data_IF_743202780430
#
_entry.id   IF_743202780430
#
_cell.length_a   1.000
_cell.length_b   1.000
_cell.length_c   1.000
_cell.angle_alpha   90.00
_cell.angle_beta   90.00
_cell.angle_gamma   90.00
#
_symmetry.space_group_name_H-M   'P 1'
#
loop_
_entity.id
_entity.type
_entity.pdbx_description
1 polymer ?
#
# COMPACT_ATOMS: atom_id res chain seq x y z
N UNK A 1 4.27 -15.73 -44.96
CA UNK A 1 5.58 -15.86 -44.63
C UNK A 1 5.76 -15.07 -43.58
N UNK A 2 6.73 -16.45 -42.37
CA UNK A 2 6.02 -16.58 -40.90
C UNK A 2 7.39 -15.12 -40.61
N UNK A 3 6.58 -14.46 -40.08
CA UNK A 3 7.39 -13.13 -39.06
C UNK A 3 7.61 -13.66 -37.77
N UNK A 4 9.20 -14.41 -37.82
CA UNK A 4 9.67 -14.86 -36.50
C UNK A 4 9.08 -13.48 -35.58
N UNK A 5 7.90 -13.67 -34.51
CA UNK A 5 8.87 -12.73 -33.41
C UNK A 5 9.13 -12.89 -32.00
N UNK A 6 10.66 -12.08 -32.44
CA UNK A 6 11.88 -12.29 -31.36
C UNK A 6 10.57 -12.28 -30.21
N UNK A 7 10.64 -12.68 -28.68
CA UNK A 7 10.22 -12.60 -27.94
C UNK A 7 11.65 -12.30 -27.62
N UNK A 8 11.92 -11.41 -27.45
CA UNK A 8 13.15 -10.36 -26.48
C UNK A 8 12.90 -10.79 -24.96
N UNK A 9 12.85 -12.21 -24.08
CA UNK A 9 12.46 -12.41 -22.76
C UNK A 9 13.54 -11.62 -22.38
N UNK A 10 12.68 -10.01 -22.27
CA UNK A 10 13.24 -9.26 -21.20
C UNK A 10 13.21 -10.10 -19.62
N UNK A 11 13.94 -10.69 -19.19
CA UNK A 11 14.08 -11.93 -17.88
C UNK A 11 14.30 -10.74 -17.14
N UNK A 12 13.28 -10.37 -15.67
CA UNK A 12 12.93 -8.92 -14.46
C UNK A 12 14.21 -9.32 -13.63
N UNK A 13 14.62 -8.40 -12.97
CA UNK A 13 15.58 -8.45 -12.08
C UNK A 13 15.00 -8.39 -10.84
N UNK A 14 15.96 -8.65 -9.54
CA UNK A 14 15.43 -9.08 -8.47
C UNK A 14 16.03 -7.94 -7.24
N UNK A 15 15.11 -7.71 -6.09
CA UNK A 15 16.05 -7.32 -4.61
C UNK A 15 15.51 -8.32 -3.77
N UNK A 16 16.44 -8.95 -2.91
CA UNK A 16 16.32 -9.77 -1.74
C UNK A 16 16.14 -9.13 -0.45
N UNK A 17 14.73 -9.95 0.13
CA UNK A 17 14.61 -8.82 1.34
C UNK A 17 14.39 -9.89 2.30
N UNK A 18 14.75 -9.19 4.30
CA UNK A 18 14.20 -9.93 5.09
C UNK A 18 13.04 -9.22 5.80
N UNK A 19 12.43 -10.12 6.59
CA UNK A 19 11.24 -9.59 7.11
C UNK A 19 12.20 -9.11 8.77
N UNK A 20 11.26 -8.08 9.42
CA UNK A 20 11.51 -8.01 10.52
C UNK A 20 11.83 -8.51 11.86
N UNK A 21 13.42 -9.06 12.80
CA UNK A 21 13.31 -9.43 13.66
C UNK A 21 13.21 -9.37 14.64
N UNK A 22 11.87 -9.26 15.08
CA UNK A 22 11.13 -9.17 16.03
C UNK A 22 11.08 -7.63 16.28
N UNK A 23 9.69 -6.77 16.26
CA UNK A 23 9.23 -5.29 16.68
C UNK A 23 9.82 -4.40 17.62
N UNK A 24 10.83 -3.91 17.17
CA UNK A 24 11.19 -2.39 18.03
C UNK A 24 10.02 -1.89 17.51
N UNK A 25 9.27 -0.89 19.06
CA UNK A 25 8.82 -0.06 18.35
C UNK A 25 9.02 0.84 17.57
N UNK A 26 8.54 1.35 15.90
CA UNK A 26 9.15 1.90 15.24
C UNK A 26 9.24 3.48 15.83
N UNK A 27 10.27 4.28 15.74
CA UNK A 27 10.72 5.45 16.10
C UNK A 27 9.73 6.50 16.28
N UNK A 28 8.81 6.00 15.29
CA UNK A 28 7.01 6.89 15.12
C UNK A 28 6.47 6.48 16.14
N UNK A 29 6.53 5.38 16.61
CA UNK A 29 5.30 5.04 17.64
C UNK A 29 5.97 5.76 19.11
N UNK A 30 7.41 5.38 18.78
CA UNK A 30 7.69 6.58 20.00
C UNK A 30 7.34 7.89 20.38
N UNK A 31 7.08 8.43 18.99
CA UNK A 31 6.89 9.99 18.81
C UNK A 31 5.91 10.08 19.12
N UNK A 32 4.91 9.30 18.70
CA UNK A 32 3.37 9.11 18.59
C UNK A 32 3.12 9.08 20.40
N UNK A 33 3.67 8.08 20.91
CA UNK A 33 3.57 7.88 22.40
C UNK A 33 4.34 9.38 22.75
N UNK A 34 4.80 10.10 22.87
CA UNK A 34 5.41 11.65 23.00
C UNK A 34 3.78 12.68 22.91
N UNK A 35 3.58 12.41 21.99
CA UNK A 35 2.65 13.18 21.78
C UNK A 35 1.30 13.00 21.83
N UNK A 36 0.77 11.86 22.48
CA UNK A 36 -0.15 11.21 23.66
C UNK A 36 0.11 11.92 24.76
N UNK A 37 1.44 11.88 25.28
CA UNK A 37 1.40 12.43 26.84
C UNK A 37 1.60 14.06 26.61
N UNK A 38 1.75 14.59 25.36
CA UNK A 38 1.60 16.08 25.25
C UNK A 38 0.45 16.37 25.17
N UNK A 39 -0.61 15.62 24.50
CA UNK A 39 -2.10 15.95 24.49
C UNK A 39 -2.75 15.78 25.64
N UNK A 40 -2.57 15.20 26.61
CA UNK A 40 -2.74 14.75 27.87
C UNK A 40 -2.80 16.33 29.22
N UNK A 41 -2.36 17.11 28.79
CA UNK A 41 -2.53 18.63 29.45
C UNK A 41 -3.62 19.29 28.55
N UNK A 42 -4.73 18.78 28.02
CA UNK A 42 -6.25 19.49 28.44
C UNK A 42 -7.37 18.00 28.72
N UNK A 43 -6.76 17.44 29.57
CA UNK A 43 -7.94 16.85 30.53
C UNK A 43 -7.34 16.95 31.94
N UNK A 44 -7.07 17.79 32.54
CA UNK A 44 -7.18 18.68 33.98
C UNK A 44 -7.76 19.86 34.22
N UNK A 45 -9.67 20.21 33.93
CA UNK A 45 -10.12 21.43 34.71
C UNK A 45 -10.98 20.38 35.30
N UNK A 46 -11.30 19.99 36.27
CA UNK A 46 -12.73 19.69 36.90
C UNK A 46 -13.21 20.76 37.02
N UNK A 47 -14.56 21.07 36.96
CA UNK A 47 -15.67 21.59 36.97
C UNK A 47 -16.97 20.94 35.92
N UNK A 48 -17.59 19.97 37.46
CA UNK A 48 -19.12 19.35 37.03
C UNK A 48 -19.95 20.37 36.34
N UNK A 49 -20.23 19.86 34.93
CA UNK A 49 -21.28 20.80 34.40
C UNK A 49 -22.17 19.33 33.30
N UNK A 50 -22.92 19.23 33.53
CA UNK A 50 -23.65 18.36 32.84
C UNK A 50 -23.98 18.53 31.19
N UNK A 51 -22.86 18.33 30.64
CA UNK A 51 -23.40 17.88 29.54
C UNK A 51 -23.26 16.58 28.73
N UNK A 52 -24.14 16.13 28.13
CA UNK A 52 -24.01 14.68 27.40
C UNK A 52 -23.40 15.07 26.53
N UNK A 53 -22.04 15.17 25.82
CA UNK A 53 -21.61 15.17 24.87
C UNK A 53 -21.42 13.92 24.98
N UNK A 54 -21.71 12.92 24.57
CA UNK A 54 -21.39 11.22 24.15
C UNK A 54 -20.60 11.19 22.56
N UNK A 55 -19.43 11.53 23.28
CA UNK A 55 -18.26 11.35 21.82
C UNK A 55 -18.60 9.80 21.86
N UNK A 56 -18.75 9.41 20.39
CA UNK A 56 -18.44 8.10 20.28
C UNK A 56 -17.06 7.52 20.39
N UNK A 57 -17.16 6.52 21.11
CA UNK A 57 -15.88 5.79 20.79
C UNK A 57 -14.97 6.01 19.58
N UNK A 58 -13.48 6.71 19.85
CA UNK A 58 -12.53 6.56 18.98
C UNK A 58 -11.68 5.24 18.91
N UNK A 59 -11.44 4.46 17.76
CA UNK A 59 -10.48 3.48 18.25
C UNK A 59 -9.17 4.49 18.45
N UNK A 60 -8.40 4.00 18.99
CA UNK A 60 -7.17 4.07 20.01
C UNK A 60 -6.40 3.30 20.20
N UNK A 61 -5.03 3.59 19.66
CA UNK A 61 -4.38 2.22 19.81
C UNK A 61 -2.38 3.30 19.58
N UNK A 62 -1.22 2.22 20.08
CA UNK A 62 -0.40 2.68 18.72
C UNK A 62 -0.24 2.04 17.31
N UNK A 63 -0.30 3.19 16.59
CA UNK A 63 -0.54 2.88 15.05
C UNK A 63 1.06 3.21 14.26
N UNK A 64 1.49 1.87 13.64
CA UNK A 64 2.03 2.09 12.61
C UNK A 64 2.11 2.56 11.60
N UNK A 65 1.74 4.14 10.89
CA UNK A 65 1.82 4.90 9.86
C UNK A 65 2.37 4.28 8.50
N UNK A 66 3.63 3.67 9.11
CA UNK A 66 4.74 2.69 8.02
C UNK A 66 5.08 1.40 7.99
N UNK A 67 4.33 0.73 8.47
CA UNK A 67 3.86 -0.75 8.50
C UNK A 67 3.33 -1.28 7.11
N UNK A 68 3.20 -2.64 6.68
CA UNK A 68 3.15 -2.97 5.55
C UNK A 68 1.82 -4.03 5.79
N UNK A 69 0.81 -4.20 5.13
CA UNK A 69 -0.32 -5.54 5.20
C UNK A 69 1.04 -6.52 4.49
N UNK A 70 0.90 -7.94 4.61
CA UNK A 70 0.53 -8.68 3.82
C UNK A 70 -0.37 -8.76 2.80
N UNK A 71 0.14 -9.49 1.73
CA UNK A 71 -0.36 -9.11 0.45
C UNK A 71 -2.46 -10.10 0.57
N UNK A 72 -2.03 -11.17 1.30
CA UNK A 72 -3.28 -11.82 1.49
C UNK A 72 -3.12 -12.92 0.44
N UNK A 73 -2.39 -13.34 0.46
CA UNK A 73 -2.27 -14.74 -0.93
C UNK A 73 -1.56 -15.72 0.23
N UNK A 74 -2.25 -16.63 0.33
CA UNK A 74 -2.22 -17.78 1.17
C UNK A 74 -1.71 -19.07 0.30
N UNK A 75 -1.96 -19.34 -0.77
CA UNK A 75 -1.33 -20.45 -1.54
C UNK A 75 -0.39 -20.36 -2.37
N UNK A 76 0.58 -21.08 -3.12
CA UNK A 76 1.31 -20.61 -3.67
C UNK A 76 1.32 -21.48 -5.00
N UNK A 77 1.65 -20.87 -6.05
CA UNK A 77 1.57 -21.26 -7.51
C UNK A 77 2.37 -21.30 -8.50
N UNK A 78 2.89 -22.44 -9.39
CA UNK A 78 3.76 -22.33 -10.26
C UNK A 78 3.37 -21.74 -11.10
N UNK A 79 4.36 -21.84 -12.51
CA UNK A 79 4.45 -21.46 -13.91
C UNK A 79 3.27 -21.56 -14.69
N UNK A 80 2.69 -22.75 -14.27
CA UNK A 80 1.01 -23.20 -14.89
C UNK A 80 -0.26 -22.56 -14.15
N UNK A 81 0.05 -22.27 -13.49
CA UNK A 81 -1.12 -21.15 -12.61
C UNK A 81 -1.70 -22.77 -11.73
N UNK A 82 -1.15 -23.69 -11.54
CA UNK A 82 -1.35 -24.75 -10.43
C UNK A 82 -1.02 -24.05 -8.74
N UNK A 83 -1.76 -24.53 -8.13
CA UNK A 83 -2.01 -24.61 -6.79
C UNK A 83 -0.29 -25.84 -6.47
N UNK A 84 0.23 -25.54 -5.02
CA UNK A 84 1.97 -25.99 -5.32
C UNK A 84 1.49 -26.20 -3.63
N UNK A 85 2.33 -26.95 -3.09
CA UNK A 85 2.25 -26.82 -1.43
C UNK A 85 3.62 -25.99 -1.41
N UNK A 86 3.51 -24.66 -0.40
CA UNK A 86 4.49 -23.86 -0.09
C UNK A 86 5.51 -24.53 0.43
N UNK A 87 5.60 -25.20 0.82
CA UNK A 87 7.06 -25.55 1.81
C UNK A 87 7.39 -26.59 1.29
N UNK A 88 7.06 -27.70 -0.02
CA UNK A 88 8.21 -28.41 -0.10
C UNK A 88 8.50 -28.13 -1.66
N UNK A 89 7.24 -27.39 -2.24
CA UNK A 89 7.05 -27.35 -4.11
C UNK A 89 7.88 -26.29 -3.93
N UNK A 90 7.29 -24.93 -3.65
CA UNK A 90 7.33 -23.79 -3.68
C UNK A 90 7.89 -22.94 -2.33
N UNK A 91 8.97 -23.17 -1.54
CA UNK A 91 9.79 -22.51 -0.35
C UNK A 91 9.87 -20.87 -1.07
N UNK A 92 9.26 -20.09 -0.09
CA UNK A 92 9.63 -18.63 -0.37
C UNK A 92 9.05 -17.70 -1.09
N UNK A 93 7.81 -18.56 -1.82
CA UNK A 93 6.77 -17.71 -2.59
C UNK A 93 5.96 -17.21 -1.43
N UNK A 94 4.76 -16.01 -1.83
CA UNK A 94 4.41 -15.11 -0.85
C UNK A 94 3.00 -16.23 -0.21
N UNK A 95 2.86 -17.23 -0.36
CA UNK A 95 2.00 -17.87 0.37
C UNK A 95 2.55 -18.98 1.78
N UNK A 96 4.03 -18.85 1.66
CA UNK A 96 4.70 -19.43 2.64
C UNK A 96 5.18 -18.24 3.71
N UNK A 97 4.48 -16.95 3.49
CA UNK A 97 4.98 -16.37 4.46
C UNK A 97 3.26 -15.56 4.97
N UNK A 98 2.06 -16.23 5.33
CA UNK A 98 1.12 -15.68 6.23
C UNK A 98 1.08 -14.67 7.25
N UNK A 99 0.92 -13.73 6.73
CA UNK A 99 0.36 -12.46 7.93
C UNK A 99 1.75 -11.45 7.80
N UNK A 100 2.79 -11.89 7.11
CA UNK A 100 3.97 -11.50 7.38
C UNK A 100 4.24 -10.00 6.08
N UNK A 101 4.70 -8.95 6.37
CA UNK A 101 5.28 -8.48 7.75
C UNK A 101 4.44 -8.23 8.42
N UNK A 102 3.05 -8.22 8.20
CA UNK A 102 1.92 -7.65 9.01
C UNK A 102 0.75 -8.46 8.28
N UNK A 103 -0.57 -8.97 9.56
CA UNK A 103 -1.58 -9.31 9.16
C UNK A 103 -2.47 -8.40 8.70
N UNK A 104 -3.15 -8.71 8.05
CA UNK A 104 -4.42 -8.00 7.37
C UNK A 104 -5.24 -7.85 8.27
N UNK A 105 -5.61 -6.32 8.91
CA UNK A 105 -6.79 -6.73 9.66
C UNK A 105 -7.38 -5.40 9.49
N UNK A 106 -8.57 -4.84 9.82
CA UNK A 106 -9.96 -3.97 9.31
C UNK A 106 -10.96 -3.79 10.35
N UNK A 107 -11.57 -3.10 10.66
CA UNK A 107 -12.74 -3.20 11.49
C UNK A 107 -14.07 -2.26 10.41
N UNK A 108 -15.13 -3.18 10.76
CA UNK A 108 -16.52 -2.26 9.92
C UNK A 108 -16.84 -3.03 8.59
N UNK A 109 -18.02 -2.41 8.04
CA UNK A 109 -18.35 -1.20 7.81
C UNK A 109 -19.01 -1.10 9.26
N UNK A 110 -18.24 0.32 10.50
CA UNK A 110 -18.96 0.41 11.53
C UNK A 110 -19.90 1.97 11.46
N UNK A 111 -21.03 1.80 12.13
CA UNK A 111 -21.94 2.79 11.45
C UNK A 111 -21.92 3.97 12.83
N UNK A 112 -21.68 5.15 12.53
CA UNK A 112 -21.07 6.66 13.57
C UNK A 112 -22.22 6.59 14.53
N UNK A 113 -22.31 6.82 15.86
CA UNK A 113 -23.31 7.00 17.02
C UNK A 113 -23.87 7.85 16.89
N UNK A 114 -23.19 9.01 16.06
CA UNK A 114 -24.56 10.22 16.41
C UNK A 114 -24.46 10.20 14.89
N UNK A 115 -24.45 10.76 13.94
CA UNK A 115 -24.52 10.94 12.42
C UNK A 115 -24.64 9.17 11.73
N UNK A 116 -25.75 8.47 11.88
CA UNK A 116 -26.42 7.07 11.33
C UNK A 116 -26.44 6.66 10.30
N UNK A 117 -26.16 7.56 9.11
CA UNK A 117 -25.72 7.57 7.68
C UNK A 117 -24.36 6.85 7.22
N UNK A 118 -23.51 7.59 8.42
CA UNK A 118 -21.83 7.62 8.12
C UNK A 118 -20.76 6.38 8.63
N UNK A 119 -20.88 5.60 7.61
CA UNK A 119 -19.93 4.51 7.96
C UNK A 119 -18.85 4.84 7.59
N UNK A 120 -18.02 3.82 8.28
CA UNK A 120 -16.40 4.12 8.14
C UNK A 120 -15.79 2.59 8.58
N UNK A 121 -14.63 2.22 7.93
CA UNK A 121 -13.74 1.45 8.33
C UNK A 121 -12.57 1.57 8.59
N UNK A 122 -12.06 1.11 9.87
CA UNK A 122 -10.72 1.77 10.46
C UNK A 122 -9.64 0.66 10.32
N UNK A 123 -8.52 1.01 9.57
CA UNK A 123 -7.45 0.53 9.46
C UNK A 123 -6.35 0.52 11.04
N UNK A 124 -6.75 -0.15 11.76
CA UNK A 124 -5.53 -0.28 13.12
C UNK A 124 -3.78 -0.66 12.83
N UNK A 125 -3.66 -0.78 11.81
CA UNK A 125 -2.33 -1.22 11.45
C UNK A 125 -1.72 0.67 11.54
N UNK A 126 -2.48 1.05 10.15
CA UNK A 126 -2.10 2.33 10.24
C UNK A 126 -2.46 3.27 10.78
N UNK A 127 -3.39 3.68 11.60
CA UNK A 127 -4.48 4.07 12.07
C UNK A 127 -5.32 5.31 11.01
N UNK A 128 -5.27 4.86 9.90
CA UNK A 128 -6.52 5.49 9.37
C UNK A 128 -7.55 5.09 9.13
N UNK A 129 -8.60 5.79 9.02
CA UNK A 129 -9.90 5.62 8.58
C UNK A 129 -10.58 6.05 7.05
N UNK A 130 -11.04 5.26 6.77
CA UNK A 130 -11.95 5.02 5.34
C UNK A 130 -12.69 5.33 5.52
N UNK A 131 -13.50 6.23 4.66
CA UNK A 131 -15.16 6.38 4.33
C UNK A 131 -15.30 4.78 3.94
N UNK A 132 -16.64 4.53 3.64
CA UNK A 132 -16.54 2.60 3.80
C UNK A 132 -17.67 2.86 1.77
N UNK A 133 -17.76 3.21 1.69
CA UNK A 133 -18.24 3.40 0.60
C UNK A 133 -17.36 4.09 -0.55
N UNK A 134 -17.49 4.06 -1.80
CA UNK A 134 -17.11 5.13 -3.02
C UNK A 134 -17.54 6.34 -2.83
N UNK A 135 -17.17 8.08 -3.38
CA UNK A 135 -17.97 8.96 -3.59
C UNK A 135 -19.05 8.62 -3.96
N UNK A 136 -19.97 9.31 -3.46
CA UNK A 136 -21.88 9.10 -4.27
C UNK A 136 -22.46 7.89 -3.83
N UNK A 137 -21.92 7.01 -3.03
CA UNK A 137 -22.35 5.88 -2.53
C UNK A 137 -22.48 6.03 -0.74
N UNK A 138 -23.86 5.49 -0.39
CA UNK A 138 -24.06 5.58 1.24
C UNK A 138 -25.06 4.14 1.59
N UNK A 139 -24.28 3.66 2.98
CA UNK A 139 -25.09 2.72 3.33
C UNK A 139 -23.79 1.81 4.01
N UNK A 140 -24.64 0.63 4.85
CA UNK A 140 -23.24 -0.30 5.53
C UNK A 140 -22.95 -1.50 3.92
N UNK A 141 -23.57 -1.68 3.29
CA UNK A 141 -23.57 -2.32 2.01
C UNK A 141 -23.14 -1.51 0.55
N UNK A 142 -23.03 -0.31 0.84
CA UNK A 142 -22.85 0.73 -0.55
C UNK A 142 -24.29 0.63 -1.52
N UNK A 143 -25.10 0.22 -0.91
CA UNK A 143 -26.39 0.20 -2.08
C UNK A 143 -27.33 1.50 -1.72
N UNK A 144 -26.81 2.11 -1.39
CA UNK A 144 -27.47 3.54 -1.57
C UNK A 144 -26.51 4.67 -2.12
N UNK A 145 -27.48 5.16 -3.48
CA UNK A 145 -26.85 5.42 -4.67
C UNK A 145 -25.82 5.13 -5.70
N UNK A 146 -25.01 5.31 -6.17
CA UNK A 146 -23.82 5.33 -7.24
C UNK A 146 -22.69 6.17 -7.36
N UNK A 147 -21.80 5.39 -7.55
CA UNK A 147 -20.54 5.57 -7.54
C UNK A 147 -20.17 6.92 -8.48
N UNK A 148 -19.65 7.96 -8.08
CA UNK A 148 -19.79 9.24 -8.67
C UNK A 148 -18.34 10.05 -9.32
N UNK A 149 -17.33 9.16 -10.59
CA UNK A 149 -16.32 9.17 -10.69
C UNK A 149 -15.94 10.76 -10.99
N UNK A 150 -15.15 11.53 -10.98
CA UNK A 150 -14.46 12.99 -10.75
C UNK A 150 -13.14 12.89 -11.19
N UNK A 151 -12.66 14.03 -12.31
CA UNK A 151 -11.97 14.51 -12.53
C UNK A 151 -10.68 15.30 -11.85
N UNK A 152 -9.29 14.63 -11.76
CA UNK A 152 -8.15 15.75 -10.89
C UNK A 152 -8.77 17.07 -10.19
N UNK A 153 -9.13 18.04 -11.28
CA UNK A 153 -9.07 19.16 -11.23
C UNK A 153 -10.34 19.82 -10.29
N UNK A 154 -11.46 19.19 -10.22
CA UNK A 154 -12.81 18.98 -9.26
C UNK A 154 -12.85 18.25 -8.12
N UNK A 155 -11.72 17.18 -8.00
CA UNK A 155 -11.78 16.12 -7.08
C UNK A 155 -10.60 17.29 -6.00
N UNK A 156 -9.52 17.62 -6.73
CA UNK A 156 -8.69 18.35 -5.62
C UNK A 156 -9.24 20.16 -5.55
N UNK A 157 -9.96 20.46 -6.20
CA UNK A 157 -10.11 21.92 -5.98
C UNK A 157 -11.84 21.73 -4.77
N UNK A 158 -11.82 20.62 -4.10
CA UNK A 158 -13.24 20.48 -3.20
C UNK A 158 -14.92 20.57 -3.64
N UNK A 159 -14.94 20.58 -5.25
CA UNK A 159 -16.08 20.44 -5.78
C UNK A 159 -17.28 19.72 -4.79
N UNK A 160 -18.75 19.70 -4.84
CA UNK A 160 -19.04 18.31 -4.64
C UNK A 160 -19.38 17.30 -5.02
N UNK A 161 -18.83 16.13 -4.37
CA UNK A 161 -18.67 14.41 -4.85
C UNK A 161 -17.21 14.41 -3.88
N UNK A 162 -16.16 15.55 -3.82
CA UNK A 162 -14.96 15.24 -3.55
C UNK A 162 -14.71 14.69 -2.22
N UNK A 163 -13.35 14.09 -1.88
CA UNK A 163 -13.28 14.25 -0.40
C UNK A 163 -13.33 15.24 0.57
N UNK A 164 -13.33 16.65 -0.28
CA UNK A 164 -12.84 17.65 0.91
C UNK A 164 -14.29 17.97 1.23
N UNK A 165 -15.11 17.74 0.55
CA UNK A 165 -16.85 17.59 0.85
C UNK A 165 -16.84 17.18 2.07
N UNK A 166 -17.15 15.84 2.37
CA UNK A 166 -16.81 15.32 4.06
C UNK A 166 -16.28 16.00 4.84
N UNK A 167 -15.77 16.85 4.58
CA UNK A 167 -15.29 17.63 5.59
C UNK A 167 -16.27 18.81 6.81
N UNK A 168 -17.30 19.51 5.01
CA UNK A 168 -18.15 20.19 5.87
C UNK A 168 -19.72 19.80 6.49
N UNK A 169 -20.19 18.42 6.46
CA UNK A 169 -20.91 17.66 6.22
C UNK A 169 -20.97 18.02 7.84
N UNK A 170 -22.42 17.56 8.26
CA UNK A 170 -22.73 17.34 9.67
C UNK A 170 -22.79 18.17 10.41
N UNK A 171 -23.18 19.77 9.74
CA UNK A 171 -22.96 21.18 10.21
C UNK A 171 -21.98 21.40 10.60
N UNK A 172 -20.90 21.15 9.70
CA UNK A 172 -19.24 21.58 9.96
C UNK A 172 -18.79 20.61 11.08
N UNK A 173 -19.19 19.72 11.79
CA UNK A 173 -18.83 18.26 12.00
C UNK A 173 -17.75 17.38 11.65
N UNK A 174 -18.39 17.43 10.28
CA UNK A 174 -17.91 16.65 9.41
C UNK A 174 -17.94 14.66 9.11
N UNK A 175 -17.74 14.34 8.03
CA UNK A 175 -18.19 12.69 8.17
C UNK A 175 -17.85 12.22 9.25
N UNK A 176 -18.75 11.40 10.10
CA UNK A 176 -18.21 10.41 11.01
C UNK A 176 -16.97 11.94 12.07
N UNK A 177 -17.51 13.01 12.04
CA UNK A 177 -17.06 13.88 13.14
C UNK A 177 -15.76 13.51 12.85
N UNK A 178 -15.28 13.81 11.56
CA UNK A 178 -13.98 13.45 11.16
C UNK A 178 -14.14 15.04 9.77
N UNK A 179 -12.92 15.68 10.13
CA UNK A 179 -12.90 17.34 9.21
C UNK A 179 -11.60 17.18 8.36
N UNK A 180 -10.69 16.26 8.35
CA UNK A 180 -9.67 15.74 7.44
C UNK A 180 -9.40 14.77 6.81
N UNK A 181 -10.78 14.74 5.68
CA UNK A 181 -10.84 13.95 4.49
C UNK A 181 -10.06 14.19 3.73
N UNK A 182 -9.54 13.21 3.26
CA UNK A 182 -8.76 13.37 1.71
C UNK A 182 -8.60 12.50 1.35
N UNK A 183 -8.08 12.87 -0.86
CA UNK A 183 -7.69 11.68 -1.26
C UNK A 183 -6.53 11.21 -1.19
N UNK A 184 -6.53 9.57 -1.12
CA UNK A 184 -5.21 8.81 -0.31
C UNK A 184 -4.13 9.17 -1.08
N UNK A 185 -3.21 8.89 -0.47
CA UNK A 185 -1.81 9.05 -1.50
C UNK A 185 -2.01 7.33 -2.26
N UNK A 186 -0.83 7.05 -3.41
CA UNK A 186 -0.96 6.00 -3.95
C UNK A 186 -0.46 4.74 -3.25
N UNK A 187 0.16 4.84 -1.86
CA UNK A 187 0.48 4.14 -0.91
C UNK A 187 -0.90 3.75 0.09
N UNK A 188 -0.98 4.54 0.40
CA UNK A 188 -2.17 4.43 1.01
C UNK A 188 -3.54 3.62 0.26
N UNK A 189 -3.58 3.70 -0.69
CA UNK A 189 -4.65 3.18 -1.54
C UNK A 189 -3.98 1.85 -1.86
N UNK A 190 -2.94 1.64 -2.35
CA UNK A 190 -2.39 0.28 -2.78
C UNK A 190 -2.41 -0.56 -1.46
N UNK A 191 -2.36 -0.08 0.42
CA UNK A 191 -2.50 -1.07 1.42
C UNK A 191 -3.37 -1.50 1.66
N UNK A 192 -4.86 -1.18 0.85
CA UNK A 192 -5.81 -1.88 1.00
C UNK A 192 -6.38 -3.25 -0.05
N UNK A 193 -5.04 -3.07 -1.22
CA UNK A 193 -4.97 -4.19 -2.46
C UNK A 193 -5.26 -5.73 -1.38
N UNK A 194 -6.03 -6.61 -1.94
CA UNK A 194 -5.95 -7.91 -1.00
C UNK A 194 -5.73 -8.86 -2.85
N UNK A 195 -4.28 -9.05 -2.84
CA UNK A 195 -4.10 -9.88 -4.35
C UNK A 195 -4.68 -10.82 -4.78
N UNK A 196 -5.34 -11.72 -4.00
CA UNK A 196 -6.00 -12.90 -4.40
C UNK A 196 -7.85 -12.95 -4.20
N UNK A 197 -7.97 -11.51 -4.13
CA UNK A 197 -9.36 -11.33 -4.37
C UNK A 197 -9.85 -10.73 -5.74
N UNK A 198 -11.31 -11.25 -6.01
CA UNK A 198 -11.64 -10.53 -7.48
C UNK A 198 -12.93 -9.84 -6.85
N UNK A 199 -13.16 -8.75 -6.96
CA UNK A 199 -12.15 -7.78 -6.97
C UNK A 199 -11.08 -7.47 -6.17
N UNK A 200 -9.79 -6.83 -6.38
CA UNK A 200 -8.63 -7.22 -5.20
C UNK A 200 -8.76 -6.27 -4.20
N UNK A 201 -9.80 -6.74 -2.72
CA UNK A 201 -9.86 -6.04 -2.01
C UNK A 201 -10.85 -6.86 -0.96
N UNK A 202 -10.69 -6.65 -0.10
CA UNK A 202 -11.35 -7.74 1.39
C UNK A 202 -12.78 -6.56 0.93
N UNK A 203 -13.48 -7.86 0.36
CA UNK A 203 -14.91 -7.23 -0.02
C UNK A 203 -16.08 -7.21 1.60
N UNK A 204 -15.40 -8.39 2.62
CA UNK A 204 -16.25 -8.52 3.40
C UNK A 204 -16.44 -6.72 4.55
N UNK A 205 -14.89 -5.97 4.22
CA UNK A 205 -14.76 -4.54 4.76
C UNK A 205 -15.02 -3.38 3.91
N UNK A 206 -14.97 -4.04 2.60
CA UNK A 206 -14.92 -2.99 1.89
C UNK A 206 -15.84 -3.02 0.45
N UNK A 207 -17.20 -3.44 0.59
CA UNK A 207 -18.33 -3.91 -0.19
C UNK A 207 -17.90 -3.58 -1.66
N UNK A 208 -18.49 -4.59 -2.22
CA UNK A 208 -17.86 -4.90 -3.89
C UNK A 208 -18.85 -4.02 -5.10
N UNK A 209 -19.84 -3.67 -4.80
CA UNK A 209 -20.37 -2.39 -5.46
C UNK A 209 -19.63 -1.55 -6.00
N UNK A 210 -18.74 -1.11 -4.78
CA UNK A 210 -17.58 0.24 -5.17
C UNK A 210 -17.24 0.02 -5.97
N UNK A 211 -15.97 -1.52 -6.66
CA UNK A 211 -15.20 -1.53 -6.99
C UNK A 211 -15.23 -1.88 -8.54
N UNK A 212 -16.54 -1.73 -9.17
CA UNK A 212 -16.36 -2.49 -10.99
C UNK A 212 -15.73 -1.63 -11.71
N UNK A 213 -14.99 -1.84 -12.57
CA UNK A 213 -14.71 -1.66 -13.61
C UNK A 213 -13.55 -0.35 -14.17
N UNK A 214 -13.84 0.81 -12.66
CA UNK A 214 -13.25 1.90 -12.73
C UNK A 214 -11.70 2.17 -12.16
N UNK A 215 -10.78 2.96 -12.32
CA UNK A 215 -9.69 2.76 -11.32
C UNK A 215 -10.05 4.10 -10.41
N UNK A 216 -9.79 4.27 -9.26
CA UNK A 216 -9.56 5.07 -8.09
C UNK A 216 -8.67 5.85 -8.02
N UNK A 217 -9.10 7.77 -7.71
CA UNK A 217 -7.76 8.84 -8.06
C UNK A 217 -6.87 8.30 -6.53
N UNK A 218 -5.91 8.86 -6.88
CA UNK A 218 -4.81 8.93 -5.76
C UNK A 218 -4.42 10.74 -6.00
N UNK A 219 -3.93 11.26 -4.59
CA UNK A 219 -3.20 12.22 -4.74
C UNK A 219 -1.85 12.32 -4.80
N UNK A 220 -1.60 11.34 -5.53
CA UNK A 220 0.31 11.66 -5.99
C UNK A 220 0.52 11.42 -7.46
N UNK A 221 0.64 12.33 -7.83
CA UNK A 221 1.11 12.98 -9.17
C UNK A 221 2.24 11.56 -9.09
N UNK A 222 1.91 11.69 -11.08
CA UNK A 222 3.36 10.92 -11.67
C UNK A 222 3.99 11.83 -12.15
N UNK A 223 5.56 12.32 -11.24
CA UNK A 223 6.70 12.92 -11.19
C UNK A 223 7.08 12.86 -12.73
N UNK A 224 7.24 11.79 -13.60
CA UNK A 224 7.59 11.35 -14.87
C UNK A 224 6.78 11.99 -15.92
N UNK A 225 5.95 12.01 -15.83
CA UNK A 225 4.34 12.36 -17.07
C UNK A 225 3.25 13.54 -16.07
N UNK A 226 4.28 14.42 -16.49
CA UNK A 226 3.30 15.80 -16.12
C UNK A 226 1.76 15.77 -16.93
N UNK A 227 0.82 15.65 -15.62
CA UNK A 227 -0.42 16.02 -15.93
C UNK A 227 -1.13 14.94 -15.71
N UNK A 228 -0.42 13.92 -15.01
CA UNK A 228 -0.42 12.43 -14.38
C UNK A 228 -1.03 12.19 -13.38
N UNK A 229 -1.93 11.43 -12.76
CA UNK A 229 -1.77 10.89 -10.94
C UNK A 229 -1.57 9.14 -11.54
N UNK A 230 -1.02 9.00 -10.59
CA UNK A 230 -1.18 7.48 -9.87
C UNK A 230 -2.74 7.22 -9.60
N UNK A 231 -3.44 5.26 -10.34
CA UNK A 231 -4.44 5.60 -9.88
C UNK A 231 -3.98 4.31 -9.43
N UNK A 232 -5.08 3.35 -8.87
CA UNK A 232 -5.42 2.10 -8.19
C UNK A 232 -6.71 1.60 -9.02
N UNK A 233 -6.51 0.16 -9.93
CA UNK A 233 -7.35 -0.81 -10.32
C UNK A 233 -7.50 -1.77 -9.64
N UNK A 234 -8.78 -2.25 -8.74
CA UNK A 234 -9.35 -3.02 -8.08
C UNK A 234 -10.21 -4.18 -8.90
N UNK A 235 -10.72 -3.78 -9.92
CA UNK A 235 -11.31 -4.26 -10.69
C UNK A 235 -10.87 -5.26 -11.89
N UNK A 236 -10.99 -6.63 -12.19
CA UNK A 236 -10.61 -7.31 -12.91
C UNK A 236 -11.64 -7.67 -14.24
N UNK A 237 -11.22 -7.55 -15.24
CA UNK A 237 -11.94 -8.33 -16.78
C UNK A 237 -10.47 -9.63 -17.15
N UNK A 238 -10.88 -10.58 -16.20
CA UNK A 238 -9.42 -11.43 -17.66
C UNK A 238 -8.99 -11.22 -18.66
N UNK A 239 -7.46 -10.91 -19.52
CA UNK A 239 -6.58 -11.41 -18.41
C UNK A 239 -5.93 -10.23 -17.89
N UNK A 240 -6.34 -8.66 -17.52
CA UNK A 240 -5.80 -7.27 -17.10
C UNK A 240 -5.77 -8.09 -15.32
N UNK A 241 -4.37 -8.00 -14.84
CA UNK A 241 -4.36 -7.11 -13.63
C UNK A 241 -4.77 -6.42 -12.39
N UNK A 242 -4.82 -6.27 -11.64
CA UNK A 242 -4.54 -5.35 -10.53
C UNK A 242 -3.16 -4.37 -11.06
N UNK A 243 -3.63 -3.16 -10.63
CA UNK A 243 -2.57 -1.86 -11.80
C UNK A 243 -2.64 -0.84 -10.92
N UNK A 244 -1.53 -0.29 -10.66
CA UNK A 244 -0.85 1.11 -10.32
C UNK A 244 -0.87 1.70 -11.55
N UNK A 245 -1.80 1.97 -12.29
CA UNK A 245 -1.29 3.16 -13.89
C UNK A 245 -1.45 4.30 -13.39
N UNK A 246 -0.52 5.25 -14.33
CA UNK A 246 -1.02 6.56 -14.55
C UNK A 246 -1.54 7.19 -15.67
N UNK A 247 -2.70 7.75 -15.13
CA UNK A 247 -3.75 8.05 -15.63
C UNK A 247 -3.95 9.78 -15.78
N UNK A 248 -4.42 10.19 -16.89
CA UNK A 248 -4.29 11.78 -17.14
C UNK A 248 -5.03 12.83 -16.09
N UNK A 249 -4.41 13.47 -15.06
CA UNK A 249 -5.92 14.37 -14.55
C UNK A 249 -7.37 14.78 -15.07
N UNK A 250 -7.55 14.19 -16.39
CA UNK A 250 -8.64 14.99 -16.90
C UNK A 250 -9.96 13.64 -16.88
N UNK A 251 -9.49 12.53 -16.25
CA UNK A 251 -9.82 11.53 -16.83
C UNK A 251 -10.68 11.30 -15.35
N UNK A 252 -11.98 11.02 -15.54
CA UNK A 252 -12.94 10.76 -14.32
C UNK A 252 -12.52 9.36 -13.93
N UNK A 253 -12.31 9.32 -12.67
CA UNK A 253 -11.92 8.19 -11.50
C UNK A 253 -12.98 8.07 -10.34
N UNK A 254 -13.25 6.84 -9.75
CA UNK A 254 -13.38 6.92 -8.85
C UNK A 254 -12.91 7.54 -7.80
N UNK A 255 -13.66 7.74 -6.25
CA UNK A 255 -12.83 8.39 -5.09
C UNK A 255 -13.45 7.77 -3.97
N UNK A 256 -12.17 7.40 -3.20
CA UNK A 256 -12.16 6.43 -2.18
C UNK A 256 -11.43 7.58 -1.09
N UNK A 257 -12.19 8.21 -0.16
CA UNK A 257 -11.79 8.76 1.04
C UNK A 257 -11.19 8.39 2.18
N UNK A 258 -9.82 8.94 2.92
CA UNK A 258 -9.42 8.55 3.84
C UNK A 258 -9.12 9.55 5.07
N UNK A 259 -9.11 9.23 6.29
CA UNK A 259 -8.93 10.17 7.06
C UNK A 259 -7.76 9.87 8.44
N UNK A 260 -7.15 10.25 9.04
CA UNK A 260 -6.03 9.96 9.54
C UNK A 260 -4.48 10.82 9.29
N UNK A 261 -3.22 10.26 9.91
CA UNK A 261 -2.03 10.55 9.42
C UNK A 261 -1.53 9.81 8.16
N UNK A 262 -1.05 11.45 7.57
CA UNK A 262 -0.39 10.40 6.23
C UNK A 262 0.58 9.61 6.51
N UNK A 263 1.17 8.71 5.82
CA UNK A 263 1.98 7.34 5.69
C UNK A 263 3.21 8.35 5.87
N UNK A 264 4.37 8.24 6.75
CA UNK A 264 5.25 9.15 6.89
C UNK A 264 6.60 8.91 5.35
N UNK A 265 7.34 9.81 4.61
CA UNK A 265 8.00 9.58 3.59
C UNK A 265 9.01 8.48 4.00
N UNK A 266 9.81 8.06 2.96
CA UNK A 266 10.86 6.68 3.11
C UNK A 266 11.69 7.51 3.95
N UNK A 267 12.64 6.36 5.42
CA UNK A 267 13.34 6.49 5.77
C UNK A 267 14.03 5.19 6.16
N UNK A 268 15.59 5.60 5.30
CA UNK A 268 16.44 4.44 5.59
C UNK A 268 17.67 4.28 6.07
N UNK A 269 18.31 3.42 6.54
CA UNK A 269 19.86 3.60 6.99
C UNK A 269 20.57 2.70 6.31
N UNK A 270 21.72 2.99 5.69
CA UNK A 270 22.58 2.12 5.40
C UNK A 270 23.40 1.26 6.09
N UNK A 271 22.97 -0.05 6.70
CA UNK A 271 24.33 -0.66 7.56
C UNK A 271 25.74 -0.69 7.45
N UNK A 272 26.71 -0.50 6.32
CA UNK A 272 27.60 -0.63 5.60
C UNK A 272 27.61 -1.90 5.42
N UNK A 273 27.25 -2.74 5.30
CA UNK A 273 27.41 -4.50 5.31
C UNK A 273 26.74 -5.03 3.90
N UNK A 274 26.09 -3.90 3.23
CA UNK A 274 25.52 -4.31 2.14
C UNK A 274 23.89 -4.37 2.21
N UNK A 275 23.41 -3.83 3.15
CA UNK A 275 22.06 -4.20 3.18
C UNK A 275 22.00 -2.78 3.90
N UNK A 276 20.03 -2.37 3.55
CA UNK A 276 19.74 -0.97 4.07
C UNK A 276 18.29 -1.41 4.56
N UNK A 277 18.33 -0.52 6.38
CA UNK A 277 17.09 -0.77 6.96
C UNK A 277 16.24 0.37 6.65
N UNK A 278 15.14 -0.07 6.46
CA UNK A 278 13.75 0.73 6.20
C UNK A 278 13.29 1.18 7.92
N UNK A 279 13.18 1.99 8.69
CA UNK A 279 12.99 2.11 9.29
C UNK A 279 11.71 2.66 9.81
N UNK A 280 10.53 2.68 8.82
CA UNK A 280 9.31 3.22 8.86
C UNK A 280 8.70 1.39 8.94
N UNK A 281 8.81 0.36 8.16
CA UNK A 281 8.50 -0.68 8.20
C UNK A 281 9.53 -1.90 8.79
N UNK A 282 10.64 -1.48 9.02
CA UNK A 282 11.61 -2.79 9.59
C UNK A 282 11.99 -3.24 8.48
N UNK A 283 12.03 -3.54 7.82
CA UNK A 283 12.16 -4.79 6.69
C UNK A 283 14.23 -4.41 6.63
N UNK A 284 14.61 -4.95 6.26
CA UNK A 284 16.50 -5.03 5.81
C UNK A 284 15.97 -5.72 4.15
N UNK A 285 17.07 -4.47 3.25
CA UNK A 285 17.07 -4.91 2.05
C UNK A 285 18.37 -5.37 1.78
N UNK A 286 18.77 -5.84 0.45
CA UNK A 286 19.85 -5.83 -0.12
C UNK A 286 20.06 -4.58 -1.00
N UNK A 287 21.25 -3.79 -1.01
CA UNK A 287 21.20 -2.97 -0.98
C UNK A 287 21.74 -2.25 -2.76
N UNK A 288 22.02 -3.59 -3.46
CA UNK A 288 22.19 -3.73 -4.39
C UNK A 288 20.82 -4.61 -5.06
N UNK A 289 20.80 -4.22 -6.87
CA UNK A 289 20.01 -5.32 -7.92
C UNK A 289 20.93 -6.75 -7.93
N UNK A 290 20.51 -7.79 -7.68
CA UNK A 290 21.32 -9.39 -7.84
C UNK A 290 21.81 -9.26 -9.03
N UNK A 291 23.48 -9.71 -8.19
CA UNK A 291 23.93 -9.55 -9.60
C UNK A 291 25.12 -8.40 -9.67
N UNK A 292 24.89 -7.20 -8.82
CA UNK A 292 25.74 -5.62 -9.22
C UNK A 292 26.52 -5.73 -8.17
N UNK A 293 27.02 -7.05 -7.13
CA UNK A 293 27.85 -6.79 -6.16
C UNK A 293 26.90 -6.60 -4.97
N UNK A 294 28.06 -6.25 -3.62
CA UNK A 294 26.93 -6.24 -2.16
C UNK A 294 26.84 -4.65 -1.52
N UNK A 295 28.12 -4.10 -1.98
CA UNK A 295 28.34 -2.71 -1.38
C UNK A 295 27.83 -1.87 -2.47
N UNK A 296 27.79 -0.77 -2.78
CA UNK A 296 27.77 0.56 -3.19
C UNK A 296 27.79 0.11 -4.94
N UNK A 297 27.39 -1.05 -4.95
CA UNK A 297 26.82 -1.34 -6.23
C UNK A 297 27.75 -1.48 -7.63
N UNK A 298 27.58 -1.94 -8.83
CA UNK A 298 28.05 -1.71 -10.08
C UNK A 298 29.46 -2.69 -10.24
N UNK A 299 30.10 -3.61 -9.21
CA UNK A 299 31.08 -4.01 -9.58
C UNK A 299 30.93 -5.09 -10.91
N UNK A 300 29.60 -5.66 -11.21
CA UNK A 300 29.11 -6.42 -12.17
C UNK A 300 27.64 -6.08 -12.78
N UNK A 301 27.51 -6.46 -13.68
CA UNK A 301 25.63 -6.05 -14.32
C UNK A 301 24.54 -7.26 -13.61
N UNK A 302 23.69 -6.15 -13.37
CA UNK A 302 22.76 -6.73 -12.89
C UNK A 302 22.78 -8.56 -13.84
N UNK A 303 21.86 -9.96 -12.83
CA UNK A 303 22.01 -11.04 -12.93
C UNK A 303 20.10 -11.03 -13.28
N UNK A 304 19.80 -11.44 -14.61
CA UNK A 304 18.29 -11.64 -14.55
C UNK A 304 18.30 -12.98 -14.67
N UNK A 305 17.13 -13.46 -14.21
CA UNK A 305 16.66 -14.68 -13.91
C UNK A 305 15.19 -15.11 -13.67
N UNK A 306 14.72 -16.00 -14.20
CA UNK A 306 13.65 -16.40 -14.16
C UNK A 306 13.14 -16.40 -12.41
N UNK A 307 11.70 -16.62 -12.78
CA UNK A 307 10.81 -16.58 -11.06
C UNK A 307 11.44 -17.39 -10.06
N UNK A 308 11.54 -18.50 -10.61
CA UNK A 308 12.18 -19.53 -9.55
C UNK A 308 13.39 -19.71 -9.49
N UNK A 309 14.15 -19.65 -9.91
CA UNK A 309 15.79 -19.13 -9.69
C UNK A 309 15.93 -17.81 -9.20
N UNK A 310 15.38 -17.01 -9.34
CA UNK A 310 15.47 -15.84 -8.90
C UNK A 310 14.72 -15.75 -7.00
N UNK A 311 13.66 -16.52 -6.86
CA UNK A 311 13.10 -17.15 -5.53
C UNK A 311 13.71 -17.88 -4.70
N UNK A 312 14.73 -19.06 -5.41
CA UNK A 312 15.77 -19.81 -5.06
C UNK A 312 16.97 -18.96 -4.90
N UNK A 313 17.45 -17.94 -5.73
CA UNK A 313 18.52 -17.30 -5.14
C UNK A 313 18.61 -16.52 -4.03
N UNK A 314 17.48 -15.73 -3.58
CA UNK A 314 17.25 -15.11 -2.55
C UNK A 314 17.11 -16.26 -1.26
N UNK A 315 16.49 -17.16 -1.01
CA UNK A 315 16.67 -18.30 -0.44
C UNK A 315 18.02 -18.81 0.33
N UNK A 316 18.59 -18.68 -0.80
CA UNK A 316 20.14 -19.31 -1.03
C UNK A 316 21.12 -18.40 -0.40
N UNK A 317 20.70 -16.64 -0.66
CA UNK A 317 21.56 -15.74 -0.45
C UNK A 317 22.51 -15.62 1.06
N UNK A 318 23.86 -15.84 0.75
CA UNK A 318 24.62 -15.30 2.20
C UNK A 318 24.96 -14.43 1.96
N UNK A 319 24.49 -13.52 2.87
CA UNK A 319 24.98 -12.01 2.61
C UNK A 319 24.40 -11.76 4.51
N UNK A 320 25.53 -11.04 5.06
CA UNK A 320 25.56 -10.46 6.64
C UNK A 320 25.04 -11.67 7.34
N UNK A 321 25.07 -12.81 7.02
CA UNK A 321 24.73 -14.08 8.21
C UNK A 321 23.48 -14.18 8.47
N UNK A 322 22.49 -13.74 7.46
CA UNK A 322 20.78 -13.81 7.58
C UNK A 322 20.22 -14.34 6.25
N UNK A 323 19.05 -14.83 6.40
CA UNK A 323 17.88 -15.46 5.94
C UNK A 323 16.86 -14.34 4.80
N UNK A 324 17.31 -14.77 3.45
CA UNK A 324 16.35 -13.59 2.86
C UNK A 324 15.64 -14.56 1.84
N UNK A 325 14.62 -13.25 1.54
CA UNK A 325 13.80 -13.90 0.49
C UNK A 325 12.95 -12.80 -1.01
N UNK A 326 12.63 -13.60 -1.92
CA UNK A 326 12.44 -12.48 -2.57
C UNK A 326 11.05 -11.80 -2.01
N UNK A 327 10.82 -10.23 -2.31
CA UNK A 327 10.17 -9.31 -1.62
C UNK A 327 8.62 -9.78 -2.34
N UNK A 328 7.65 -9.91 -1.49
CA UNK A 328 6.06 -9.44 -1.90
C UNK A 328 5.47 -8.14 -2.51
N UNK A 329 4.86 -8.14 -3.14
CA UNK A 329 4.56 -6.71 -4.09
C UNK A 329 4.61 -5.58 -3.20
N UNK A 330 3.80 -5.88 -1.90
CA UNK A 330 3.78 -4.39 -0.91
C UNK A 330 4.91 -4.16 -0.41
N UNK A 331 5.73 -4.81 -0.24
CA UNK A 331 7.37 -4.93 0.09
C UNK A 331 8.16 -4.21 -0.84
N UNK A 332 8.09 -4.35 -2.05
CA UNK A 332 8.82 -3.59 -3.51
C UNK A 332 8.14 -2.57 -3.43
N UNK A 333 6.76 -2.05 -3.41
CA UNK A 333 5.98 -1.24 -3.93
C UNK A 333 6.59 -0.02 -2.52
N UNK A 334 7.02 -0.28 -1.01
CA UNK A 334 7.76 0.58 -0.23
C UNK A 334 8.72 0.94 -0.64
N UNK A 335 9.85 0.70 -1.32
CA UNK A 335 11.10 1.15 -1.59
C UNK A 335 10.58 2.28 -3.10
N UNK A 336 9.42 2.19 -3.76
CA UNK A 336 8.99 2.82 -4.52
C UNK A 336 9.35 4.15 -4.12
N UNK A 337 10.02 5.30 -5.21
CA UNK A 337 10.00 6.43 -4.80
C UNK A 337 9.00 7.36 -5.96
N UNK A 338 8.04 8.13 -5.58
CA UNK A 338 7.57 8.32 -6.23
C UNK A 338 7.34 9.81 -7.01
N UNK A 339 8.06 10.43 -5.45
CA UNK A 339 8.79 12.08 -6.09
C UNK A 339 9.73 12.16 -7.00
N UNK A 340 10.62 11.16 -8.03
CA UNK A 340 11.55 11.08 -8.35
C UNK A 340 11.04 11.54 -10.04
N UNK A 341 11.51 12.84 -10.11
CA UNK A 341 10.87 13.20 -11.74
C UNK A 341 11.92 12.57 -12.70
N UNK A 342 13.04 11.72 -12.86
CA UNK A 342 14.23 11.63 -14.27
C UNK A 342 13.72 10.31 -14.72
N UNK A 343 13.48 10.50 -16.12
CA UNK A 343 12.48 10.25 -17.49
C UNK A 343 13.36 8.31 -16.66
N UNK A 344 14.55 8.74 -17.08
CA UNK A 344 15.58 7.30 -17.24
C UNK A 344 16.07 6.90 -16.27
N UNK A 345 15.62 7.45 -14.84
CA UNK A 345 16.30 6.68 -13.76
C UNK A 345 14.49 5.37 -12.80
N UNK A 346 15.05 4.35 -12.64
CA UNK A 346 14.23 3.80 -11.94
C UNK A 346 13.42 4.66 -10.13
N UNK A 347 12.62 4.47 -10.28
CA UNK A 347 11.42 5.22 -9.26
C UNK A 347 12.45 5.01 -7.63
N UNK A 348 13.07 4.72 -7.32
CA UNK A 348 13.55 4.56 -6.39
C UNK A 348 15.25 5.68 -5.49
N UNK A 349 15.23 5.80 -3.80
CA UNK A 349 16.37 6.35 -3.68
C UNK A 349 17.38 5.62 -4.51
N UNK A 350 18.20 6.64 -5.28
CA UNK A 350 19.74 6.23 -5.36
C UNK A 350 20.50 6.73 -4.42
N UNK A 351 20.31 7.24 -3.26
CA UNK A 351 21.30 7.35 -2.45
C UNK A 351 21.27 6.03 -0.98
N UNK A 352 20.75 5.46 -1.26
CA UNK A 352 20.44 4.17 -0.81
C UNK A 352 20.74 2.74 -1.71
N UNK A 353 19.68 3.54 -2.61
CA UNK A 353 19.84 2.13 -3.49
C UNK A 353 20.72 1.89 -5.62
N UNK A 354 22.22 2.85 -5.15
CA UNK A 354 22.94 3.06 -6.23
C UNK A 354 22.50 1.99 -7.19
N UNK A 355 22.65 2.72 -8.46
CA UNK A 355 23.07 2.09 -9.85
C UNK A 355 21.90 0.63 -10.02
N UNK A 356 20.88 1.13 -9.41
CA UNK A 356 19.37 0.26 -9.43
C UNK A 356 19.41 0.13 -10.89
N UNK A 357 19.47 -1.31 -11.70
CA UNK A 357 18.83 -1.14 -13.29
C UNK A 357 17.33 -1.07 -13.19
N UNK A 358 17.49 -0.49 -14.62
CA UNK A 358 16.43 0.10 -14.93
C UNK A 358 15.57 -1.10 -15.86
N UNK A 359 14.47 -1.74 -15.01
CA UNK A 359 14.02 -2.83 -15.83
C UNK A 359 12.49 -2.96 -14.97
N UNK A 360 12.09 -4.34 -15.12
CA UNK A 360 11.02 -5.10 -14.03
C UNK A 360 11.90 -5.78 -13.07
N UNK A 361 11.11 -5.60 -12.06
CA UNK A 361 11.40 -6.36 -10.77
C UNK A 361 10.59 -7.66 -10.47
N UNK A 362 11.17 -8.61 -9.89
CA UNK A 362 10.48 -9.80 -9.82
C UNK A 362 9.65 -9.76 -7.81
N UNK A 363 8.88 -10.29 -7.96
CA UNK A 363 8.16 -10.14 -6.40
C UNK A 363 7.78 -11.86 -6.05
N UNK A 364 7.37 -12.12 -4.89
CA UNK A 364 7.20 -13.30 -4.41
C UNK A 364 5.74 -13.64 -4.56
N UNK A 365 5.21 -12.66 -4.73
CA UNK A 365 3.48 -12.57 -5.04
C UNK A 365 3.17 -13.40 -6.42
N UNK A 366 2.52 -14.20 -6.74
CA UNK A 366 1.97 -14.59 -7.88
C UNK A 366 0.59 -14.06 -8.04
N UNK A 367 0.42 -14.46 -9.35
CA UNK A 367 -0.85 -13.95 -9.88
C UNK A 367 -1.74 -15.84 -9.40
N UNK A 368 -3.22 -15.34 -9.11
CA UNK A 368 -3.91 -16.45 -8.89
C UNK A 368 -5.07 -17.15 -9.61
N UNK A 369 -4.61 -16.42 -11.25
CA UNK A 369 -6.24 -16.62 -11.97
C UNK A 369 -5.69 -16.77 -13.43
N UNK A 370 -4.80 -17.17 -13.53
CA UNK A 370 -4.83 -17.89 -15.13
C UNK A 370 -6.12 -18.47 -15.64
#
# INVERSE_FOLDING_TARGET
MYKYFLFIFISPLFFCIKAPTKLDPPYVILQYLQNINSTADQGNNNNNNNNNNSQCPAPAGPFNPGALFDTGQTLCWDGGGFAQDCTLVLPGSDGSFNNIPNARNFVGPTQHCKFTSDYTIFDPLHGLTWKACAQGQTGSGCAGGVAVPMNWADANGGLPGSCAELNTLNGGEGYAGRTNWRIPTVRELASIVHYTNNPHIDNAFFPSKTFTGTSYMTSTVDSKVAGNNWAINFAITPPINVRIPSITQVTPLGLRCVSGNAMPAPSFVDQLDGTIRDLNTGLLWSQCTEGQGVVGCGFTLPTNMDWNTARGNCNGKVLAGRVWRLPNINELLSIVDYSNAVLMLPAIDSTFFPLTANGLYWTSTTYDSN
#
